data_IF_538391927237
#
_entry.id   IF_538391927237
#
_cell.length_a   1.000
_cell.length_b   1.000
_cell.length_c   1.000
_cell.angle_alpha   90.00
_cell.angle_beta   90.00
_cell.angle_gamma   90.00
#
_symmetry.space_group_name_H-M   'P 1'
#
loop_
_entity.id
_entity.type
_entity.pdbx_description
1 polymer ?
#
# COMPACT_ATOMS: atom_id res chain seq x y z
N UNK A 1 -55.23 -23.81 -50.71
CA UNK A 1 -54.53 -23.54 -49.41
C UNK A 1 -54.14 -22.19 -48.80
N UNK A 2 -54.48 -21.50 -49.25
CA UNK A 2 -55.59 -20.48 -48.82
C UNK A 2 -55.25 -19.65 -47.35
N UNK A 3 -54.96 -18.62 -47.46
CA UNK A 3 -54.16 -17.92 -45.96
C UNK A 3 -55.15 -17.94 -44.82
N UNK A 4 -54.52 -17.69 -43.14
CA UNK A 4 -54.67 -16.46 -42.89
C UNK A 4 -53.08 -15.55 -42.61
N UNK A 5 -52.73 -14.39 -42.58
CA UNK A 5 -52.16 -13.72 -41.37
C UNK A 5 -52.77 -12.93 -40.58
N UNK A 6 -52.21 -12.22 -39.38
CA UNK A 6 -52.55 -11.53 -38.28
C UNK A 6 -52.21 -11.63 -37.17
N UNK A 7 -51.06 -11.02 -36.52
CA UNK A 7 -51.19 -9.57 -35.67
C UNK A 7 -51.35 -9.58 -34.54
N UNK A 8 -50.59 -8.80 -33.61
CA UNK A 8 -51.46 -7.66 -32.82
C UNK A 8 -50.68 -7.47 -31.36
N UNK A 9 -49.38 -6.32 -31.03
CA UNK A 9 -49.88 -5.98 -29.95
C UNK A 9 -49.45 -6.80 -28.50
N UNK A 10 -48.03 -5.83 -28.27
CA UNK A 10 -48.31 -4.99 -26.81
C UNK A 10 -47.24 -4.34 -26.70
N UNK A 11 -47.88 -2.86 -25.81
CA UNK A 11 -47.45 -1.94 -25.39
C UNK A 11 -45.85 -1.37 -25.19
N UNK A 12 -45.38 -0.06 -24.61
CA UNK A 12 -44.16 -0.17 -24.32
C UNK A 12 -44.58 0.24 -22.56
N UNK A 13 -44.25 -0.26 -21.81
CA UNK A 13 -44.40 -0.25 -20.22
C UNK A 13 -43.70 0.44 -19.37
N UNK A 14 -44.14 1.87 -19.62
CA UNK A 14 -43.39 2.95 -18.97
C UNK A 14 -43.70 2.75 -17.16
N UNK A 15 -42.74 3.42 -16.27
CA UNK A 15 -43.37 3.82 -15.59
C UNK A 15 -42.96 3.02 -13.75
N UNK A 16 -42.45 3.26 -12.53
CA UNK A 16 -41.25 3.78 -12.41
C UNK A 16 -41.35 3.50 -10.52
N UNK A 17 -40.23 4.02 -10.31
CA UNK A 17 -39.52 4.39 -8.74
C UNK A 17 -39.53 3.10 -7.77
N UNK A 18 -38.48 2.96 -7.22
CA UNK A 18 -38.29 3.81 -5.93
C UNK A 18 -36.58 3.14 -5.76
N UNK A 19 -35.95 3.75 -5.54
CA UNK A 19 -35.28 4.69 -4.45
C UNK A 19 -34.28 4.00 -3.81
N UNK A 20 -32.78 3.99 -4.36
CA UNK A 20 -31.49 3.88 -3.24
C UNK A 20 -30.59 4.81 -3.95
N UNK A 21 -30.01 5.93 -3.54
CA UNK A 21 -29.69 6.18 -2.42
C UNK A 21 -28.03 6.73 -3.40
N UNK A 22 -27.77 7.99 -3.76
CA UNK A 22 -26.13 8.79 -3.40
C UNK A 22 -25.60 8.71 -4.97
N UNK A 23 -25.35 9.42 -5.53
CA UNK A 23 -25.24 11.36 -5.56
C UNK A 23 -23.56 11.23 -5.64
N UNK A 24 -23.11 11.91 -7.00
CA UNK A 24 -21.50 12.74 -6.88
C UNK A 24 -20.73 11.77 -7.21
N UNK A 25 -20.09 11.58 -8.98
CA UNK A 25 -19.34 13.20 -8.79
C UNK A 25 -18.19 13.15 -8.69
N UNK A 26 -16.95 12.54 -9.38
CA UNK A 26 -15.67 12.78 -9.44
C UNK A 26 -15.08 12.06 -10.73
N UNK A 27 -14.78 12.29 -11.88
CA UNK A 27 -13.80 12.47 -12.98
C UNK A 27 -12.60 13.29 -12.44
N UNK A 28 -11.65 12.31 -11.86
CA UNK A 28 -10.71 12.79 -12.11
C UNK A 28 -9.89 11.62 -12.16
N UNK A 29 -9.62 11.82 -13.54
CA UNK A 29 -8.50 11.00 -14.26
C UNK A 29 -7.15 11.89 -13.83
N UNK A 30 -6.42 11.29 -12.80
CA UNK A 30 -5.55 12.48 -12.52
C UNK A 30 -4.47 11.93 -11.50
N UNK A 31 -3.09 11.05 -12.07
CA UNK A 31 -1.87 10.84 -11.99
C UNK A 31 -2.47 9.44 -10.49
N UNK A 32 -2.06 8.30 -10.98
CA UNK A 32 -2.45 6.91 -10.29
C UNK A 32 -0.70 7.22 -9.38
N UNK A 33 -0.92 7.45 -7.89
CA UNK A 33 0.10 7.88 -7.25
C UNK A 33 -0.22 6.35 -7.25
N UNK A 34 1.37 5.22 -7.02
CA UNK A 34 1.56 4.38 -7.26
C UNK A 34 1.39 4.21 -5.67
N UNK A 35 0.64 3.66 -4.60
CA UNK A 35 1.05 3.83 -3.31
C UNK A 35 1.13 2.56 -2.67
N UNK A 36 2.47 2.38 -2.54
CA UNK A 36 3.46 1.24 -2.40
C UNK A 36 2.95 0.48 -0.53
N UNK A 37 2.94 -0.88 -0.11
CA UNK A 37 2.33 -0.83 1.54
C UNK A 37 3.45 -1.66 1.53
N UNK A 38 4.44 -1.84 2.20
CA UNK A 38 4.66 -3.13 2.83
C UNK A 38 4.38 -2.96 4.33
N UNK A 39 4.31 -4.89 3.80
CA UNK A 39 3.51 -5.13 5.17
C UNK A 39 3.84 -6.34 5.72
N UNK A 40 3.15 -6.74 6.96
CA UNK A 40 3.71 -8.21 7.75
C UNK A 40 2.10 -8.71 8.44
N UNK A 41 1.44 -9.01 7.95
CA UNK A 41 0.26 -9.88 8.41
C UNK A 41 0.30 -10.34 9.87
N UNK A 42 1.02 -10.81 10.07
CA UNK A 42 1.25 -11.48 11.96
C UNK A 42 1.77 -9.92 12.69
N UNK A 43 1.93 -8.66 12.22
CA UNK A 43 2.34 -7.86 12.93
C UNK A 43 1.02 -7.16 13.41
N UNK A 44 0.61 -7.29 14.32
CA UNK A 44 -1.15 -5.86 14.95
C UNK A 44 -1.26 -4.65 14.80
N UNK A 45 0.53 -3.74 14.44
CA UNK A 45 0.79 -2.61 14.16
C UNK A 45 0.07 -2.32 12.63
N UNK A 46 0.42 -3.05 11.74
CA UNK A 46 0.48 -3.30 10.25
C UNK A 46 -0.80 -3.73 9.99
N UNK A 47 -1.74 -4.30 11.17
CA UNK A 47 -3.52 -4.67 10.66
C UNK A 47 -4.00 -3.16 11.06
N UNK A 48 -3.77 -2.44 12.49
CA UNK A 48 -4.42 -1.33 12.28
C UNK A 48 -4.08 -0.43 11.12
N UNK A 49 -2.93 0.03 10.58
CA UNK A 49 -2.30 0.78 9.39
C UNK A 49 -3.55 0.14 8.58
N UNK A 50 -3.22 -1.30 7.94
CA UNK A 50 -4.09 -1.65 7.03
C UNK A 50 -5.71 -0.73 6.55
N UNK A 51 -6.21 -1.14 8.13
CA UNK A 51 -7.44 -0.84 8.51
C UNK A 51 -7.87 0.44 8.14
N UNK A 52 -6.83 1.64 8.91
CA UNK A 52 -6.59 3.18 8.34
C UNK A 52 -7.03 3.27 6.62
N UNK A 53 -5.64 2.74 6.06
CA UNK A 53 -6.08 2.92 4.41
C UNK A 53 -7.18 2.18 4.19
N UNK A 54 -7.71 1.09 4.41
CA UNK A 54 -9.09 1.32 3.88
C UNK A 54 -10.01 2.09 4.22
N UNK A 55 -9.81 2.56 5.33
CA UNK A 55 -11.09 3.52 5.56
C UNK A 55 -10.88 4.91 4.92
N UNK A 56 -9.51 5.14 4.69
CA UNK A 56 -9.53 6.28 3.75
C UNK A 56 -9.77 6.17 2.14
N UNK A 57 -10.23 4.97 1.87
CA UNK A 57 -10.63 4.59 0.29
C UNK A 57 -9.52 4.39 -1.00
N UNK A 58 -7.92 4.51 -0.30
CA UNK A 58 -7.56 4.68 -1.28
C UNK A 58 -6.83 4.10 -1.49
N UNK A 59 -6.55 3.86 -2.78
CA UNK A 59 -6.03 2.54 -3.72
C UNK A 59 -4.70 2.34 -3.30
N UNK A 60 -3.88 1.24 -2.72
CA UNK A 60 -2.60 0.54 -2.23
C UNK A 60 -2.13 -0.74 -2.64
N UNK A 61 -0.82 -0.73 -3.50
CA UNK A 61 -0.71 -1.97 -3.68
C UNK A 61 0.28 -2.40 -2.22
N UNK A 62 -0.17 -3.51 -1.55
CA UNK A 62 0.17 -4.14 -0.57
C UNK A 62 0.91 -5.31 -0.38
N UNK A 63 2.61 -5.08 -0.67
CA UNK A 63 3.40 -5.82 -0.60
C UNK A 63 4.09 -6.63 0.63
N UNK A 64 4.11 -7.75 1.07
CA UNK A 64 4.55 -8.72 1.73
C UNK A 64 6.27 -9.01 1.77
N UNK A 65 6.60 -8.15 2.01
CA UNK A 65 8.15 -7.94 1.54
C UNK A 65 8.71 -9.60 2.50
N UNK A 66 8.51 -9.91 2.87
CA UNK A 66 8.60 -11.44 3.98
C UNK A 66 8.56 -12.37 2.84
N UNK A 67 7.86 -12.27 1.53
CA UNK A 67 7.42 -13.31 0.84
C UNK A 67 8.35 -13.57 -0.73
N UNK A 68 8.45 -11.61 -0.76
CA UNK A 68 9.11 -10.94 -1.91
C UNK A 68 10.41 -10.76 -1.43
N UNK A 69 11.27 -10.61 -1.16
CA UNK A 69 12.41 -9.51 -0.65
C UNK A 69 13.16 -9.04 -1.64
N UNK A 70 13.43 -7.45 -1.33
CA UNK A 70 13.64 -6.79 -2.12
C UNK A 70 15.24 -7.20 -2.47
N UNK A 71 15.59 -6.71 -4.07
CA UNK A 71 16.98 -6.77 -4.22
C UNK A 71 17.78 -5.39 -3.73
N UNK A 72 18.89 -5.39 -4.06
CA UNK A 72 19.78 -4.48 -3.72
C UNK A 72 19.21 -3.24 -3.84
N UNK A 73 19.36 -3.57 -5.56
CA UNK A 73 18.76 -1.85 -6.31
C UNK A 73 17.22 -1.57 -5.75
N UNK A 74 16.58 -2.62 -5.09
CA UNK A 74 14.98 -1.94 -5.06
C UNK A 74 14.97 -1.33 -3.50
N UNK A 75 16.02 -2.12 -3.08
CA UNK A 75 16.36 -1.45 -1.50
C UNK A 75 17.08 0.13 -1.64
N UNK A 76 18.32 -0.05 -2.62
CA UNK A 76 18.46 1.17 -2.69
C UNK A 76 17.75 2.44 -3.57
N UNK A 77 16.85 2.04 -4.19
CA UNK A 77 15.67 3.08 -4.39
C UNK A 77 14.61 3.29 -3.04
N UNK A 78 14.14 2.03 -2.28
CA UNK A 78 13.48 2.32 -1.07
C UNK A 78 14.21 3.37 -0.25
N UNK A 79 15.39 3.03 -0.05
CA UNK A 79 16.85 4.35 0.63
C UNK A 79 16.49 5.50 0.57
N UNK A 80 16.36 5.60 -1.13
CA UNK A 80 16.94 6.98 -1.55
C UNK A 80 15.30 7.97 -1.76
N UNK A 81 13.97 6.95 -1.52
CA UNK A 81 12.73 7.69 -1.20
C UNK A 81 12.70 8.25 0.16
N UNK A 82 13.10 7.37 1.01
CA UNK A 82 13.02 7.48 2.50
C UNK A 82 13.19 9.08 3.30
N UNK A 83 12.16 9.30 3.54
CA UNK A 83 11.93 10.56 4.26
C UNK A 83 12.54 10.39 6.48
N UNK A 84 13.95 10.32 5.80
CA UNK A 84 14.73 9.89 7.43
C UNK A 84 15.94 9.79 7.12
N UNK A 85 17.14 9.54 8.14
CA UNK A 85 17.90 8.67 8.11
C UNK A 85 17.86 7.62 7.81
N UNK A 86 18.52 6.71 7.22
CA UNK A 86 18.72 5.53 6.72
C UNK A 86 18.77 4.23 7.98
N UNK A 87 19.02 4.84 8.85
CA UNK A 87 19.00 4.12 10.13
C UNK A 87 17.18 4.17 10.96
N UNK A 88 16.61 4.45 10.36
CA UNK A 88 14.84 4.32 10.93
C UNK A 88 14.58 3.72 10.01
N UNK A 89 14.77 2.90 9.00
CA UNK A 89 14.51 1.75 7.88
C UNK A 89 14.74 0.58 8.77
N UNK A 90 15.81 0.89 9.67
CA UNK A 90 16.42 -0.78 10.48
C UNK A 90 16.28 -0.76 11.92
N UNK A 91 15.46 -1.96 12.02
CA UNK A 91 14.73 -2.09 13.35
C UNK A 91 15.45 -2.92 14.57
N UNK A 92 15.55 -1.85 15.38
CA UNK A 92 16.18 -2.09 16.53
C UNK A 92 15.91 -3.24 17.55
N UNK A 93 15.45 -4.21 17.24
CA UNK A 93 14.94 -5.46 17.91
C UNK A 93 16.14 -6.05 18.36
N UNK A 94 15.81 -8.13 19.53
CA UNK A 94 16.55 -8.94 19.67
C UNK A 94 17.31 -8.87 18.44
N UNK A 95 16.84 -9.52 16.86
CA UNK A 95 17.71 -9.99 15.86
C UNK A 95 18.70 -8.54 15.34
N UNK A 96 18.36 -7.86 15.33
CA UNK A 96 19.44 -6.72 15.48
C UNK A 96 20.60 -6.62 16.61
N UNK A 97 20.24 -6.97 18.20
CA UNK A 97 21.31 -7.06 19.05
C UNK A 97 22.04 -8.30 18.83
N UNK A 98 21.18 -9.52 18.50
CA UNK A 98 21.98 -11.07 17.89
C UNK A 98 23.00 -10.87 17.20
N UNK A 99 22.63 -9.86 15.81
CA UNK A 99 24.03 -10.01 15.51
C UNK A 99 25.07 -9.06 15.59
N UNK A 100 25.30 -8.65 16.58
CA UNK A 100 26.05 -8.00 17.37
C UNK A 100 26.07 -6.66 16.27
N UNK A 101 25.46 -5.69 15.08
CA UNK A 101 25.65 -4.59 14.32
C UNK A 101 26.57 -3.73 15.27
N UNK A 102 27.08 -2.63 14.60
CA UNK A 102 27.94 -1.43 15.20
C UNK A 102 27.15 -0.71 14.39
N UNK A 103 27.63 0.31 15.09
CA UNK A 103 26.85 1.92 14.60
C UNK A 103 27.14 2.48 13.01
N UNK A 104 28.05 2.02 12.17
CA UNK A 104 28.79 1.60 11.23
C UNK A 104 27.61 1.18 10.40
N UNK A 105 27.33 -0.28 10.71
CA UNK A 105 26.57 -1.10 9.74
C UNK A 105 24.97 -0.46 9.40
N UNK A 106 24.22 0.43 9.64
CA UNK A 106 23.17 0.81 10.12
C UNK A 106 23.06 2.54 9.60
N UNK A 107 24.16 3.18 10.10
CA UNK A 107 24.17 4.49 9.42
C UNK A 107 24.34 5.08 8.05
N UNK A 108 24.79 4.59 7.52
CA UNK A 108 24.88 4.40 5.75
C UNK A 108 24.06 3.76 4.98
N UNK A 109 23.96 4.30 3.81
CA UNK A 109 23.15 3.63 2.57
C UNK A 109 23.54 1.93 2.69
N UNK A 110 25.20 1.82 1.77
CA UNK A 110 25.20 1.00 1.61
C UNK A 110 25.45 -0.10 2.53
N UNK A 111 25.86 0.06 3.49
CA UNK A 111 25.88 -1.05 5.07
C UNK A 111 24.14 -1.35 5.36
N UNK A 112 23.46 -0.59 5.21
CA UNK A 112 21.73 -0.93 5.13
C UNK A 112 21.51 -1.67 4.71
N UNK A 113 21.63 -1.13 3.05
CA UNK A 113 21.28 -1.96 1.99
C UNK A 113 21.39 -3.79 2.10
N UNK A 114 23.01 -4.02 2.02
CA UNK A 114 23.81 -5.48 2.12
C UNK A 114 23.45 -5.66 3.51
N UNK A 115 22.69 -4.82 4.47
CA UNK A 115 22.05 -5.60 5.41
C UNK A 115 20.77 -6.01 5.38
N UNK A 116 19.84 -5.16 4.53
CA UNK A 116 18.58 -5.57 4.73
C UNK A 116 18.14 -6.59 3.64
N UNK A 117 19.43 -6.90 2.51
CA UNK A 117 19.55 -7.56 1.51
C UNK A 117 19.53 -9.32 2.31
N UNK A 118 20.59 -9.54 3.14
CA UNK A 118 21.04 -10.33 4.05
C UNK A 118 20.05 -10.68 5.51
N UNK A 119 19.05 -9.67 5.63
CA UNK A 119 18.18 -9.69 7.30
C UNK A 119 17.47 -9.10 6.18
N UNK A 120 16.42 -9.30 5.39
CA UNK A 120 14.88 -8.56 5.40
C UNK A 120 14.42 -8.39 6.95
N UNK A 121 14.37 -9.15 7.75
CA UNK A 121 13.48 -9.25 8.79
C UNK A 121 13.31 -7.91 10.24
N UNK A 122 14.93 -7.28 9.60
CA UNK A 122 15.61 -6.45 9.95
C UNK A 122 14.43 -4.47 9.74
N UNK A 123 13.79 -5.23 8.48
CA UNK A 123 13.38 -4.22 7.70
C UNK A 123 12.03 -3.64 8.98
N UNK A 124 12.22 -2.04 9.01
CA UNK A 124 10.87 -1.41 9.46
C UNK A 124 9.61 -1.56 9.00
N UNK A 125 8.23 -1.97 9.92
CA UNK A 125 7.56 -2.27 9.42
C UNK A 125 5.84 -1.28 9.89
N UNK A 126 4.97 -0.85 9.54
CA UNK A 126 5.13 -1.02 7.93
C UNK A 126 5.64 0.47 7.27
N UNK A 127 5.76 0.41 6.14
CA UNK A 127 6.95 1.20 5.27
C UNK A 127 5.52 1.57 4.08
N UNK A 128 5.51 2.61 3.87
CA UNK A 128 4.34 2.96 3.10
C UNK A 128 5.26 4.31 1.92
N UNK A 129 5.23 3.48 0.54
CA UNK A 129 5.76 4.30 -0.46
C UNK A 129 5.13 4.93 -1.04
N UNK A 130 4.99 6.34 -1.46
CA UNK A 130 3.71 7.08 -2.12
C UNK A 130 4.45 7.84 -3.17
N UNK A 131 4.45 7.92 -4.57
CA UNK A 131 5.10 8.94 -5.46
C UNK A 131 6.54 8.97 -5.43
N UNK A 132 7.50 8.00 -5.18
CA UNK A 132 8.24 7.74 -4.56
C UNK A 132 8.88 8.18 -3.41
N UNK A 133 7.89 8.91 -2.44
CA UNK A 133 8.37 8.62 -1.35
C UNK A 133 8.16 7.75 -0.25
N UNK A 134 9.17 7.52 0.79
CA UNK A 134 8.85 6.32 2.00
C UNK A 134 8.66 6.97 3.01
N UNK A 135 7.93 6.62 3.72
CA UNK A 135 7.42 7.12 5.23
C UNK A 135 7.66 5.30 5.83
N UNK A 136 8.25 5.69 6.92
CA UNK A 136 7.95 4.82 7.97
C UNK A 136 6.56 4.97 8.83
N UNK A 137 4.76 4.26 8.88
CA UNK A 137 4.03 4.35 9.41
C UNK A 137 4.13 3.35 10.59
N UNK A 138 4.52 4.23 11.63
CA UNK A 138 4.08 2.86 13.06
C UNK A 138 2.70 4.16 13.85
N UNK A 139 2.62 4.84 13.49
CA UNK A 139 1.44 5.66 13.87
C UNK A 139 0.39 5.77 13.13
N UNK A 140 -1.12 6.08 13.80
CA UNK A 140 -1.97 5.79 12.99
C UNK A 140 -2.02 7.54 11.57
N UNK A 141 -1.32 8.26 12.81
CA UNK A 141 -1.04 9.63 12.17
C UNK A 141 -0.49 9.67 10.91
N UNK A 142 1.03 8.64 11.19
CA UNK A 142 1.99 8.59 10.15
C UNK A 142 1.30 7.81 8.81
N UNK A 143 0.48 7.05 8.81
CA UNK A 143 -0.87 6.76 8.11
C UNK A 143 -1.50 7.36 7.28
N UNK A 144 -1.96 8.02 7.70
CA UNK A 144 -2.99 9.24 7.42
C UNK A 144 -2.01 10.33 6.48
N UNK A 145 -0.63 10.68 6.89
CA UNK A 145 0.06 11.31 6.09
C UNK A 145 0.84 10.79 5.70
N UNK A 146 1.31 9.67 5.68
CA UNK A 146 1.98 8.94 4.42
C UNK A 146 0.88 8.81 2.76
N UNK A 147 -0.78 8.22 3.33
CA UNK A 147 -1.69 7.81 2.17
C UNK A 147 -2.51 9.41 2.08
N UNK A 148 -2.34 10.67 2.35
CA UNK A 148 -2.64 12.10 2.18
C UNK A 148 -1.89 13.26 1.94
#
# INVERSE_FOLDING_TARGET
>A
MLRPPMAASILPGSIKRSDSILRAGQSTRGLMSAIVVYFNPHCTKCRIAKGEIDRSGVECEVIRYMDHPLDEEALGALVDQLEGPVSDLVRKDRRFDELGLGAADYRTREPVIDLLVDHPELMQRPVIVRDGIARIARTPESVTQAIG
#
